data_IF_871706609317
#
_entry.id   IF_871706609317
#
_cell.length_a   1.000
_cell.length_b   1.000
_cell.length_c   1.000
_cell.angle_alpha   90.00
_cell.angle_beta   90.00
_cell.angle_gamma   90.00
#
_symmetry.space_group_name_H-M   'P 1'
#
loop_
_entity.id
_entity.type
_entity.pdbx_description
1 polymer ?
#
# COMPACT_ATOMS: atom_id res chain seq x y z
N UNK A 1 -19.45 -10.34 64.82
CA UNK A 1 -18.80 -10.98 63.14
C UNK A 1 -20.29 -10.93 62.67
N UNK A 2 -19.65 -10.09 61.17
CA UNK A 2 -21.00 -9.71 60.42
C UNK A 2 -20.94 -10.35 59.49
N UNK A 3 -21.80 -11.32 59.10
CA UNK A 3 -21.67 -11.65 57.53
C UNK A 3 -23.04 -11.08 57.15
N UNK A 4 -22.17 -10.57 56.28
CA UNK A 4 -23.41 -9.94 55.49
C UNK A 4 -23.33 -9.59 53.65
N UNK A 5 -24.48 -11.00 53.59
CA UNK A 5 -25.08 -11.07 52.74
C UNK A 5 -24.46 -10.95 51.20
N UNK A 6 -25.49 -12.27 50.78
CA UNK A 6 -25.19 -12.17 49.15
C UNK A 6 -25.69 -10.99 48.43
N UNK A 7 -25.06 -10.95 47.24
CA UNK A 7 -25.80 -9.93 46.82
C UNK A 7 -26.46 -10.48 45.19
N UNK A 8 -27.80 -10.95 45.55
CA UNK A 8 -28.91 -11.49 44.60
C UNK A 8 -29.27 -10.67 43.49
N UNK A 9 -28.28 -10.51 42.67
CA UNK A 9 -28.83 -10.10 40.97
C UNK A 9 -27.40 -10.78 40.43
N UNK A 10 -28.16 -12.24 39.70
CA UNK A 10 -27.07 -12.34 38.88
C UNK A 10 -26.88 -11.28 37.33
N UNK A 11 -26.31 -10.23 38.15
CA UNK A 11 -25.52 -9.21 36.76
C UNK A 11 -23.98 -9.16 37.42
N UNK A 12 -23.36 -9.13 36.25
CA UNK A 12 -21.76 -9.03 36.40
C UNK A 12 -21.89 -7.78 36.50
N UNK A 13 -20.70 -6.85 37.47
CA UNK A 13 -20.59 -5.13 37.10
C UNK A 13 -19.33 -5.39 35.70
N UNK A 14 -19.82 -5.22 34.45
CA UNK A 14 -18.24 -4.73 33.16
C UNK A 14 -17.79 -3.56 33.86
N UNK A 15 -16.48 -4.50 34.70
CA UNK A 15 -15.40 -3.21 34.63
C UNK A 15 -14.74 -2.92 32.99
N UNK A 16 -15.11 -1.75 32.54
CA UNK A 16 -14.92 -1.52 30.82
C UNK A 16 -13.03 -1.46 31.13
N UNK A 17 -12.69 -1.35 32.45
CA UNK A 17 -11.03 -1.30 32.34
C UNK A 17 -10.71 -2.53 32.11
N UNK A 18 -11.27 -3.69 32.14
CA UNK A 18 -10.96 -4.93 31.72
C UNK A 18 -11.00 -5.16 30.26
N UNK A 19 -11.80 -4.65 29.52
CA UNK A 19 -11.45 -4.24 27.98
C UNK A 19 -10.46 -4.64 27.48
N UNK A 20 -9.83 -5.17 27.19
CA UNK A 20 -8.23 -4.64 26.45
C UNK A 20 -8.21 -3.90 25.21
N UNK A 21 -7.94 -2.86 25.83
CA UNK A 21 -7.59 -1.11 25.18
C UNK A 21 -7.02 -1.18 23.96
N UNK A 22 -5.94 -1.97 24.04
CA UNK A 22 -4.71 -2.60 23.10
C UNK A 22 -5.87 -3.55 21.82
N UNK A 23 -5.96 -3.09 20.34
CA UNK A 23 -5.71 -3.77 19.38
C UNK A 23 -5.10 -5.11 19.70
N UNK A 24 -5.39 -6.11 19.27
CA UNK A 24 -3.77 -7.24 18.76
C UNK A 24 -3.27 -6.74 17.69
N UNK A 25 -1.64 -6.75 17.43
CA UNK A 25 -1.01 -6.79 16.40
C UNK A 25 -1.91 -7.26 15.11
N UNK A 26 -1.68 -7.02 14.17
CA UNK A 26 -2.30 -7.50 12.70
C UNK A 26 -1.54 -6.55 11.86
N UNK A 27 -1.43 -7.51 10.68
CA UNK A 27 -0.62 -7.38 9.25
C UNK A 27 -1.85 -7.75 8.25
N UNK A 28 -1.75 -6.41 7.51
CA UNK A 28 -2.58 -6.80 6.50
C UNK A 28 -1.98 -6.43 4.97
N UNK A 29 -1.96 -7.52 4.09
CA UNK A 29 -1.37 -7.59 2.55
C UNK A 29 -2.75 -7.20 1.76
N UNK A 30 -2.91 -6.36 0.88
CA UNK A 30 -3.78 -5.70 0.55
C UNK A 30 -3.81 -6.17 -0.79
N UNK A 31 -4.88 -6.25 -1.98
CA UNK A 31 -4.30 -5.86 -3.22
C UNK A 31 -3.23 -4.64 -4.02
N UNK A 32 -3.12 -5.46 -5.00
CA UNK A 32 -1.83 -4.79 -5.19
C UNK A 32 -0.40 -5.22 -4.61
N UNK A 33 -0.28 -5.88 -3.43
CA UNK A 33 0.73 -6.16 -2.71
C UNK A 33 1.17 -4.69 -1.89
N UNK A 34 0.17 -4.30 -1.55
CA UNK A 34 0.07 -3.11 -0.23
C UNK A 34 0.58 -3.27 1.31
N UNK A 35 1.38 -3.50 1.71
CA UNK A 35 1.26 -3.82 3.25
C UNK A 35 0.74 -3.03 4.33
N UNK A 36 0.33 -3.38 4.82
CA UNK A 36 -0.53 -2.32 6.26
C UNK A 36 -0.66 -3.15 7.78
N UNK A 37 0.27 -2.22 8.71
CA UNK A 37 0.06 -2.39 10.02
C UNK A 37 -0.74 -2.03 11.08
N UNK A 38 -1.20 -2.34 11.85
CA UNK A 38 -1.83 -1.53 12.63
C UNK A 38 -0.60 -1.15 13.92
N UNK A 39 -1.28 0.31 14.85
CA UNK A 39 -0.39 0.58 15.54
C UNK A 39 0.39 -0.40 16.41
N UNK A 40 -0.27 -1.66 17.02
CA UNK A 40 0.43 -2.81 18.23
C UNK A 40 1.38 -3.35 17.22
N UNK A 41 1.16 -3.85 15.72
CA UNK A 41 2.21 -4.15 14.95
C UNK A 41 3.35 -3.51 15.01
N UNK A 42 3.13 -1.96 14.58
CA UNK A 42 4.12 -1.16 14.10
C UNK A 42 4.94 -1.15 15.47
N UNK A 43 4.63 -1.13 16.45
CA UNK A 43 4.82 -0.89 17.73
C UNK A 43 6.35 -2.43 17.62
N UNK A 44 6.03 -3.69 17.71
CA UNK A 44 6.67 -4.40 17.39
C UNK A 44 8.39 -4.73 16.39
N UNK A 45 7.92 -3.46 15.82
CA UNK A 45 9.09 -2.98 14.98
C UNK A 45 9.79 -1.89 15.20
N UNK A 46 9.49 -1.84 16.65
CA UNK A 46 10.30 -0.11 17.03
C UNK A 46 9.70 0.97 16.70
N UNK A 47 8.45 1.46 16.13
CA UNK A 47 7.64 2.25 15.19
C UNK A 47 8.88 2.68 14.62
N UNK A 48 9.79 1.59 13.62
CA UNK A 48 10.31 2.15 12.16
C UNK A 48 9.88 2.99 11.19
N UNK A 49 10.69 3.73 10.99
CA UNK A 49 10.20 4.47 9.56
C UNK A 49 10.55 4.47 8.40
N UNK A 50 11.78 3.34 8.21
CA UNK A 50 11.77 2.23 6.90
C UNK A 50 12.47 0.86 7.33
N UNK A 51 11.88 0.14 6.41
CA UNK A 51 11.89 -1.33 6.98
C UNK A 51 12.48 -2.20 5.56
N UNK A 52 13.18 -3.05 5.97
CA UNK A 52 13.65 -4.53 5.01
C UNK A 52 12.68 -5.39 4.75
N UNK A 53 12.20 -5.69 3.45
CA UNK A 53 11.07 -6.99 3.04
C UNK A 53 11.67 -7.89 3.18
N UNK A 54 11.56 -9.25 3.88
CA UNK A 54 12.57 -10.38 3.66
C UNK A 54 11.29 -11.51 3.41
N UNK A 55 11.54 -12.26 2.70
CA UNK A 55 11.09 -13.48 2.43
C UNK A 55 11.52 -15.25 2.43
N UNK A 56 11.23 -15.35 3.22
CA UNK A 56 11.50 -17.17 3.02
C UNK A 56 10.94 -18.22 2.37
N UNK A 57 11.52 -18.80 1.97
CA UNK A 57 11.04 -19.43 0.51
C UNK A 57 10.95 -20.96 0.98
N UNK A 58 11.48 -21.38 2.06
CA UNK A 58 11.30 -22.76 2.36
C UNK A 58 10.13 -22.53 3.37
N UNK A 59 9.79 -21.55 4.13
CA UNK A 59 8.64 -21.61 5.57
C UNK A 59 7.56 -21.00 5.11
N UNK A 60 7.49 -20.17 3.46
CA UNK A 60 6.68 -19.51 3.01
C UNK A 60 5.89 -17.90 3.98
N UNK A 61 7.37 -17.39 4.54
CA UNK A 61 7.28 -15.95 5.62
C UNK A 61 7.58 -15.02 5.20
N UNK A 62 6.98 -14.53 5.00
CA UNK A 62 7.40 -13.18 4.63
C UNK A 62 7.56 -12.19 6.15
N UNK A 63 8.82 -11.57 6.45
CA UNK A 63 9.26 -10.81 7.44
C UNK A 63 10.01 -9.15 7.10
N UNK A 64 9.20 -8.54 8.18
CA UNK A 64 9.61 -7.18 8.08
C UNK A 64 10.76 -6.87 8.99
N UNK A 65 11.45 -6.57 9.22
CA UNK A 65 12.82 -5.80 10.02
C UNK A 65 13.02 -4.22 9.61
N UNK A 66 13.18 -3.57 10.51
CA UNK A 66 13.78 -2.62 11.22
C UNK A 66 14.90 -2.30 10.10
N UNK A 67 14.94 -0.91 9.45
CA UNK A 67 15.76 -0.84 8.72
C UNK A 67 16.79 0.37 8.80
N UNK A 68 18.10 0.60 8.29
CA UNK A 68 18.57 1.84 8.45
C UNK A 68 18.32 2.93 6.62
N UNK A 69 18.00 4.05 7.01
CA UNK A 69 17.75 4.79 5.90
C UNK A 69 18.55 4.88 5.05
N UNK A 70 19.70 4.49 4.92
CA UNK A 70 20.71 4.52 4.17
C UNK A 70 20.96 2.52 3.31
N UNK A 71 20.02 1.85 3.45
CA UNK A 71 20.00 0.99 3.02
C UNK A 71 19.36 1.16 1.89
N UNK A 72 20.00 0.35 0.88
CA UNK A 72 19.55 -0.01 -0.71
C UNK A 72 18.25 -0.19 -1.16
N UNK A 73 18.18 -1.69 0.47
CA UNK A 73 16.91 -2.15 0.12
C UNK A 73 15.67 -1.59 1.14
N UNK A 74 15.59 -0.52 1.51
CA UNK A 74 14.51 0.00 2.54
C UNK A 74 13.43 0.02 1.94
N UNK A 75 12.53 0.07 2.67
CA UNK A 75 11.45 0.62 2.10
C UNK A 75 10.42 1.69 2.89
N UNK A 76 10.11 2.99 2.81
CA UNK A 76 9.54 3.32 3.67
C UNK A 76 7.99 3.34 4.05
N UNK A 77 7.97 3.40 5.56
CA UNK A 77 6.57 3.30 6.31
C UNK A 77 5.61 4.28 6.44
N UNK A 78 4.53 4.42 5.81
CA UNK A 78 3.87 5.50 5.65
C UNK A 78 3.21 5.71 7.01
N UNK A 79 2.76 7.14 7.21
CA UNK A 79 1.40 6.90 7.89
C UNK A 79 0.23 6.77 6.82
N UNK A 80 -1.08 5.87 7.30
CA UNK A 80 -2.16 5.89 6.10
C UNK A 80 -3.30 6.55 6.99
N UNK A 81 -3.04 7.33 7.66
CA UNK A 81 -4.42 8.48 7.86
C UNK A 81 -3.89 9.93 8.78
N UNK A 82 -3.87 10.93 8.09
CA UNK A 82 -3.80 12.21 8.74
C UNK A 82 -4.76 12.27 9.90
N UNK A 83 -5.58 11.80 10.27
CA UNK A 83 -7.02 12.56 10.65
C UNK A 83 -7.25 11.08 12.16
N UNK A 84 -6.52 9.98 12.24
CA UNK A 84 -6.98 9.30 13.30
C UNK A 84 -5.54 8.24 13.73
N UNK A 85 -5.58 7.22 14.69
CA UNK A 85 -4.52 5.92 15.10
C UNK A 85 -3.89 5.59 14.10
N UNK A 86 -3.27 5.85 13.36
CA UNK A 86 -2.08 5.49 11.92
C UNK A 86 -1.81 4.61 11.68
N UNK A 87 -2.42 3.95 10.93
CA UNK A 87 -1.89 2.40 9.98
C UNK A 87 -0.23 2.81 9.11
N UNK A 88 0.41 2.06 9.71
CA UNK A 88 1.81 2.11 8.54
C UNK A 88 1.41 1.26 7.86
N UNK A 89 2.05 1.98 6.52
CA UNK A 89 1.66 1.15 5.10
C UNK A 89 3.15 1.29 4.26
N UNK A 90 3.01 0.12 4.00
CA UNK A 90 4.38 -0.22 3.31
C UNK A 90 4.17 -0.31 1.84
N UNK A 91 4.98 0.23 0.44
CA UNK A 91 4.46 -0.13 -0.48
C UNK A 91 5.51 -1.61 -1.13
N UNK A 92 5.07 -2.64 -0.93
CA UNK A 92 5.47 -3.65 -1.09
C UNK A 92 5.23 -4.68 -2.37
N UNK A 93 4.44 -3.63 -3.43
CA UNK A 93 3.93 -4.31 -4.98
C UNK A 93 5.01 -5.01 -5.64
N UNK A 94 6.41 -4.34 -5.98
CA UNK A 94 7.63 -5.21 -6.71
C UNK A 94 7.91 -6.37 -5.62
N UNK A 95 8.06 -6.68 -4.35
CA UNK A 95 8.39 -7.43 -3.22
C UNK A 95 7.01 -8.59 -3.80
N UNK A 96 5.72 -8.24 -3.41
CA UNK A 96 5.14 -9.47 -3.49
C UNK A 96 4.87 -9.76 -4.86
N UNK A 97 5.30 -9.06 -5.99
CA UNK A 97 4.94 -9.84 -7.80
C UNK A 97 6.53 -10.67 -7.27
N UNK A 98 7.56 -10.56 -7.12
CA UNK A 98 8.97 -11.05 -7.26
C UNK A 98 8.66 -12.10 -6.74
N UNK A 99 7.92 -12.62 -5.55
CA UNK A 99 8.19 -13.78 -4.85
C UNK A 99 6.92 -14.58 -5.11
N UNK A 100 6.09 -13.86 -5.88
CA UNK A 100 4.58 -14.70 -6.60
C UNK A 100 3.58 -14.67 -5.11
N UNK A 101 3.46 -13.81 -4.46
CA UNK A 101 3.01 -13.63 -3.38
C UNK A 101 1.29 -13.28 -3.74
N UNK A 102 -0.15 -13.87 -3.44
CA UNK A 102 -0.95 -13.78 -3.91
C UNK A 102 -1.94 -12.82 -3.57
N UNK A 103 -2.08 -11.80 -3.84
CA UNK A 103 -2.59 -10.41 -4.17
C UNK A 103 -3.94 -10.18 -4.15
N UNK A 104 -4.68 -11.17 -4.66
CA UNK A 104 -6.12 -11.30 -5.73
C UNK A 104 -6.95 -10.57 -4.35
N UNK A 105 -7.06 -10.98 -3.31
CA UNK A 105 -7.50 -10.48 -2.06
C UNK A 105 -6.77 -10.17 -1.12
N UNK A 106 -7.38 -8.86 -0.43
CA UNK A 106 -6.90 -8.03 0.69
C UNK A 106 -7.12 -9.41 2.05
N UNK A 107 -6.36 -9.72 2.62
CA UNK A 107 -5.77 -10.43 4.21
C UNK A 107 -5.46 -9.94 5.03
N UNK A 108 -5.69 -10.55 6.42
CA UNK A 108 -5.35 -10.25 7.30
C UNK A 108 -5.12 -11.32 8.38
N UNK A 109 -3.59 -10.98 8.86
CA UNK A 109 -2.97 -12.19 9.25
C UNK A 109 -2.65 -11.40 10.99
N UNK A 110 -2.55 -12.67 11.92
CA UNK A 110 -1.91 -12.21 13.16
C UNK A 110 -0.44 -12.47 13.16
N UNK A 111 0.58 -11.58 13.52
CA UNK A 111 1.62 -11.58 13.11
C UNK A 111 2.33 -12.08 14.39
N UNK A 112 4.01 -12.82 14.16
CA UNK A 112 4.89 -13.17 15.56
C UNK A 112 5.49 -12.36 14.76
N UNK A 113 6.67 -12.76 16.13
CA UNK A 113 7.78 -11.92 16.40
C UNK A 113 9.25 -13.14 16.44
N UNK A 114 10.23 -12.74 15.18
CA UNK A 114 11.37 -13.53 15.33
C UNK A 114 12.16 -12.66 15.37
N UNK A 115 13.18 -13.06 16.12
CA UNK A 115 15.07 -12.36 15.95
C UNK A 115 14.81 -10.79 15.69
N UNK A 116 13.74 -10.01 16.53
CA UNK A 116 13.27 -9.08 16.01
C UNK A 116 12.46 -8.57 14.82
N UNK A 117 12.52 -9.24 14.08
CA UNK A 117 11.37 -9.03 12.74
C UNK A 117 10.22 -9.57 13.22
N UNK A 118 9.22 -8.60 12.35
CA UNK A 118 7.85 -9.24 12.34
C UNK A 118 7.64 -10.08 11.13
N UNK A 119 7.45 -11.29 11.42
CA UNK A 119 6.31 -12.52 10.36
C UNK A 119 5.45 -12.67 9.98
N UNK A 120 5.05 -13.14 9.04
CA UNK A 120 3.68 -13.04 8.56
C UNK A 120 3.88 -14.76 7.87
N UNK A 121 3.36 -15.67 8.67
CA UNK A 121 2.93 -17.01 7.82
C UNK A 121 2.04 -17.07 6.69
N UNK A 122 2.24 -17.43 5.59
CA UNK A 122 1.63 -17.24 4.18
C UNK A 122 0.84 -18.58 3.97
N UNK A 123 1.57 -19.78 4.90
CA UNK A 123 0.75 -21.24 5.24
C UNK A 123 -0.02 -20.69 5.53
N UNK A 124 -0.67 -20.29 6.99
CA UNK A 124 -1.71 -19.50 7.11
C UNK A 124 -3.47 -18.96 6.77
N UNK A 125 -4.19 -19.68 6.74
CA UNK A 125 -4.72 -18.76 5.98
C UNK A 125 -5.74 -17.41 6.60
N UNK A 126 -4.62 -16.76 5.80
CA UNK A 126 -5.37 -15.28 6.61
C UNK A 126 -7.18 -14.93 6.49
N UNK A 127 -7.35 -14.13 7.24
CA UNK A 127 -8.77 -13.97 7.22
C UNK A 127 -8.93 -12.21 5.90
N UNK A 128 -9.67 -12.98 5.04
CA UNK A 128 -10.05 -12.55 4.09
C UNK A 128 -10.83 -10.89 4.07
N UNK A 129 -10.55 -9.57 3.74
CA UNK A 129 -11.14 -8.64 4.27
C UNK A 129 -12.08 -8.03 3.26
N UNK A 130 -13.18 -8.08 3.47
CA UNK A 130 -14.08 -7.88 1.81
C UNK A 130 -14.47 -6.15 2.72
N UNK A 131 -13.97 -5.31 1.67
CA UNK A 131 -14.62 -3.47 1.96
C UNK A 131 -15.96 -3.41 1.73
N UNK A 132 -16.32 -2.72 2.22
CA UNK A 132 -17.97 -2.42 1.96
C UNK A 132 -18.29 -0.90 1.06
N UNK A 133 -17.14 -1.12 0.40
CA UNK A 133 -17.15 -0.04 -0.81
C UNK A 133 -16.98 -1.09 -2.31
N UNK A 134 -18.09 -1.25 -2.96
CA UNK A 134 -18.73 -1.15 -4.25
C UNK A 134 -18.70 0.42 -4.28
N UNK A 135 -17.69 0.73 -4.96
CA UNK A 135 -18.08 2.46 -5.42
C UNK A 135 -18.22 2.00 -7.12
N UNK A 136 -19.77 1.94 -7.49
CA UNK A 136 -20.25 1.57 -8.79
C UNK A 136 -19.11 2.45 -9.79
N UNK A 137 -18.80 1.43 -10.34
CA UNK A 137 -18.18 2.11 -11.60
C UNK A 137 -19.06 1.52 -12.98
N UNK A 138 -20.11 2.85 -13.14
CA UNK A 138 -21.20 2.97 -14.17
C UNK A 138 -20.12 2.94 -15.41
N UNK A 139 -20.05 1.94 -16.46
CA UNK A 139 -19.22 2.18 -17.40
C UNK A 139 -19.83 3.36 -17.91
N UNK A 140 -19.49 4.28 -18.40
CA UNK A 140 -19.82 5.13 -19.74
C UNK A 140 -19.70 4.46 -21.10
N UNK A 141 -21.06 4.55 -21.61
CA UNK A 141 -20.84 3.60 -23.05
C UNK A 141 -19.75 3.76 -23.95
N UNK A 142 -19.23 3.04 -24.44
CA UNK A 142 -18.14 3.12 -25.90
C UNK A 142 -19.11 3.56 -26.95
N UNK A 143 -18.60 5.01 -27.58
CA UNK A 143 -19.27 5.06 -28.97
C UNK A 143 -18.17 4.47 -30.02
N UNK A 144 -18.34 3.48 -30.83
CA UNK A 144 -17.64 2.85 -31.74
C UNK A 144 -18.56 3.20 -33.00
N UNK A 145 -18.40 3.90 -33.84
CA UNK A 145 -18.95 3.76 -35.05
C UNK A 145 -18.11 4.60 -36.50
N UNK A 146 -16.97 3.32 -36.91
CA UNK A 146 -16.83 3.52 -38.14
C UNK A 146 -17.81 3.72 -39.50
N UNK A 147 -17.97 4.32 -40.23
CA UNK A 147 -17.34 4.25 -41.56
C UNK A 147 -17.92 5.25 -42.77
N UNK A 148 -17.04 5.72 -43.23
CA UNK A 148 -16.85 6.07 -44.71
C UNK A 148 -17.83 6.57 -45.52
N UNK A 149 -17.52 7.77 -45.97
CA UNK A 149 -17.84 7.79 -47.88
C UNK A 149 -16.91 8.81 -48.39
N UNK A 150 -16.07 8.60 -49.18
CA UNK A 150 -15.77 9.73 -50.40
C UNK A 150 -16.09 11.01 -51.23
N UNK A 151 -15.81 11.40 -52.02
CA UNK A 151 -16.17 12.51 -52.90
C UNK A 151 -16.04 14.03 -52.77
N UNK A 152 -14.74 14.93 -53.71
CA UNK A 152 -13.90 14.86 -54.61
C UNK A 152 -13.80 16.24 -54.97
N UNK A 153 -12.55 16.56 -55.39
CA UNK A 153 -11.84 17.94 -56.47
C UNK A 153 -11.02 19.31 -56.02
N UNK A 154 -10.35 18.86 -56.58
CA UNK A 154 -9.38 20.48 -56.48
C UNK A 154 -9.36 21.41 -55.88
N UNK A 155 -8.08 22.15 -56.03
CA UNK A 155 -7.13 22.31 -56.82
C UNK A 155 -5.93 23.07 -57.04
N UNK A 156 -4.82 23.09 -57.89
CA UNK A 156 -3.41 23.18 -57.96
C UNK A 156 -2.84 24.78 -57.20
N UNK A 157 -1.76 24.98 -56.36
CA UNK A 157 -0.57 26.32 -56.88
C UNK A 157 0.47 25.53 -55.91
N UNK A 158 1.77 25.12 -56.74
CA UNK A 158 3.20 26.10 -57.34
C UNK A 158 4.44 26.46 -56.25
N UNK A 159 5.09 25.44 -56.40
CA UNK A 159 6.66 25.99 -56.23
C UNK A 159 6.86 26.54 -55.46
N UNK A 160 7.95 26.01 -55.04
CA UNK A 160 9.40 26.17 -54.97
C UNK A 160 9.91 27.36 -54.76
N UNK A 161 10.51 27.78 -53.79
CA UNK A 161 11.67 28.87 -53.18
C UNK A 161 12.88 27.97 -51.84
N UNK A 162 13.58 27.51 -52.50
CA UNK A 162 14.85 27.47 -51.71
C UNK A 162 15.62 28.94 -51.27
N UNK A 163 15.92 29.01 -50.08
CA UNK A 163 16.91 29.75 -50.11
C UNK A 163 17.38 30.03 -48.08
N UNK A 164 18.92 29.35 -47.91
CA UNK A 164 18.80 30.12 -46.97
C UNK A 164 19.58 31.22 -46.75
N UNK A 165 20.22 31.80 -45.97
CA UNK A 165 21.31 32.47 -45.64
C UNK A 165 22.32 32.28 -44.19
N UNK A 166 23.52 32.04 -44.44
CA UNK A 166 24.41 31.81 -43.79
C UNK A 166 25.16 33.62 -43.03
N UNK A 167 25.91 33.54 -42.06
CA UNK A 167 26.23 35.03 -41.52
C UNK A 167 25.82 34.96 -40.21
N UNK A 168 26.97 36.02 -39.34
CA UNK A 168 28.23 35.82 -39.18
C UNK A 168 28.51 35.86 -37.79
N UNK A 169 29.41 36.13 -37.23
CA UNK A 169 30.13 36.35 -35.71
C UNK A 169 30.08 37.90 -35.52
N UNK A 170 29.92 37.84 -34.56
CA UNK A 170 30.64 38.84 -33.67
C UNK A 170 31.04 38.64 -31.90
N UNK A 171 32.06 39.02 -31.72
CA UNK A 171 32.22 38.82 -29.69
C UNK A 171 32.66 40.48 -29.71
N UNK A 172 32.17 40.98 -28.12
CA UNK A 172 33.04 41.34 -26.91
C UNK A 172 33.31 40.71 -26.02
N UNK A 173 34.24 40.50 -25.13
CA UNK A 173 35.44 40.95 -24.68
C UNK A 173 35.26 42.42 -23.95
N UNK A 174 34.62 42.42 -22.80
CA UNK A 174 35.22 43.42 -21.81
C UNK A 174 35.67 42.78 -20.24
N UNK A 175 36.58 43.44 -19.50
CA UNK A 175 36.67 43.01 -18.17
C UNK A 175 36.10 42.76 -16.86
#
# INVERSE_FOLDING_TARGET
>A
MVKMQESTMGFEVFDKRMTPLAKAPSVTIQKRGVISLNKAAHDLIGNAETVELLYDRDRNVVALRAADDFCPHAYAVRSGSKNGPGQAIVSATAFTAHYGIDTTATRRWKPFTEDGMLCVDLTLQGTVITGNRTKSLTPAPVTETAEATETDEADQIAEDIDDSPTAVEDTPDDA
#
